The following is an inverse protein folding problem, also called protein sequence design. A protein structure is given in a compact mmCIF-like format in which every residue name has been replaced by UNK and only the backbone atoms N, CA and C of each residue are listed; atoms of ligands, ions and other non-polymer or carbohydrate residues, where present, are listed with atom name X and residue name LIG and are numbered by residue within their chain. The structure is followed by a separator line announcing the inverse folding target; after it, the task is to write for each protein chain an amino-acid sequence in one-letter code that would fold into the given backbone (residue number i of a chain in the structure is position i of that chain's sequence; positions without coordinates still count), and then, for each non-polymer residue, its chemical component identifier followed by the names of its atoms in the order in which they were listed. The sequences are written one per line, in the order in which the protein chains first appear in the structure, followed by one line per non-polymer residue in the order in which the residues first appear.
data_IF_699129058532
#
_entry.id   IF_699129058532
#
_cell.length_a   1.000
_cell.length_b   1.000
_cell.length_c   1.000
_cell.angle_alpha   90.00
_cell.angle_beta   90.00
_cell.angle_gamma   90.00
#
_symmetry.space_group_name_H-M   'P 1'
#
loop_
_entity.id
_entity.type
_entity.pdbx_description
1 polymer ?
#
# COMPACT_ATOMS: atom_id res chain seq x y z
N UNK A 1 17.47 11.29 -0.83
CA UNK A 1 17.96 10.32 -0.64
C UNK A 1 17.97 9.49 -1.98
N UNK A 2 19.22 8.91 -2.11
CA UNK A 2 19.38 8.15 -3.57
C UNK A 2 18.19 7.18 -3.84
N UNK A 3 17.77 7.01 -5.18
CA UNK A 3 16.67 5.78 -5.10
C UNK A 3 17.59 4.35 -5.18
N UNK A 4 16.60 3.51 -4.62
CA UNK A 4 17.16 2.14 -3.99
C UNK A 4 16.82 1.32 -5.31
N UNK A 5 18.03 0.47 -5.43
CA UNK A 5 17.96 -0.31 -6.69
C UNK A 5 17.40 -1.32 -6.31
N UNK A 6 16.72 -2.40 -7.41
CA UNK A 6 15.98 -4.02 -7.54
C UNK A 6 17.35 -4.06 -6.91
N UNK A 7 17.32 -5.72 -5.57
CA UNK A 7 17.99 -6.45 -5.67
C UNK A 7 18.78 -7.84 -6.86
N UNK A 8 20.03 -7.57 -6.89
CA UNK A 8 21.20 -7.98 -7.62
C UNK A 8 19.95 -9.68 -8.59
N UNK A 9 20.12 -9.54 -9.66
CA UNK A 9 19.35 -10.78 -10.06
C UNK A 9 18.16 -10.97 -10.25
N UNK A 10 16.83 -10.01 -9.90
CA UNK A 10 15.43 -9.57 -9.71
C UNK A 10 15.18 -8.72 -10.52
N UNK A 11 14.55 -9.28 -11.83
CA UNK A 11 13.93 -7.95 -12.53
C UNK A 11 12.01 -8.41 -12.72
N UNK A 12 12.10 -7.44 -12.92
CA UNK A 12 9.87 -6.96 -12.83
C UNK A 12 9.47 -7.63 -14.41
N UNK A 13 8.65 -7.90 -14.38
CA UNK A 13 8.04 -8.04 -15.37
C UNK A 13 8.22 -7.18 -16.42
N UNK A 14 8.32 -7.45 -17.92
CA UNK A 14 8.79 -6.21 -18.79
C UNK A 14 7.43 -5.41 -19.17
N UNK A 15 6.26 -6.44 -18.95
CA UNK A 15 4.71 -5.68 -19.12
C UNK A 15 4.87 -4.45 -18.15
N UNK A 16 4.70 -5.07 -16.92
CA UNK A 16 5.11 -4.06 -15.69
C UNK A 16 5.89 -2.42 -16.13
N UNK A 17 7.47 -3.04 -16.33
CA UNK A 17 7.98 -1.96 -16.57
C UNK A 17 7.57 -0.88 -17.62
N UNK A 18 6.92 -1.57 -18.73
CA UNK A 18 6.29 -0.50 -19.85
C UNK A 18 5.17 0.46 -18.86
N UNK A 19 4.49 -0.46 -18.53
CA UNK A 19 3.53 0.48 -17.87
C UNK A 19 3.61 1.01 -16.79
N UNK A 20 4.69 1.06 -16.21
CA UNK A 20 5.24 1.95 -15.32
C UNK A 20 6.13 3.29 -15.90
N UNK A 21 6.36 2.58 -17.66
CA UNK A 21 7.35 3.55 -17.55
C UNK A 21 6.16 4.71 -18.80
N UNK A 22 5.14 4.16 -19.15
CA UNK A 22 4.00 4.87 -19.06
C UNK A 22 3.57 5.79 -18.60
N UNK A 23 2.90 5.61 -17.33
CA UNK A 23 2.21 6.21 -16.45
C UNK A 23 3.30 7.43 -15.87
N UNK A 24 4.54 7.11 -15.87
CA UNK A 24 5.64 8.06 -15.68
C UNK A 24 6.03 8.83 -16.65
N UNK A 25 5.85 8.71 -18.03
CA UNK A 25 6.24 9.47 -19.10
C UNK A 25 4.91 10.43 -18.87
N UNK A 26 3.72 10.03 -18.53
CA UNK A 26 2.38 11.21 -18.63
C UNK A 26 2.66 11.91 -17.21
N UNK A 27 3.01 11.31 -16.21
CA UNK A 27 3.11 12.40 -15.05
C UNK A 27 3.88 13.14 -14.89
N UNK A 28 5.04 13.10 -16.03
CA UNK A 28 6.19 14.24 -16.25
C UNK A 28 5.31 15.15 -17.27
N UNK A 29 5.21 14.95 -17.90
CA UNK A 29 4.40 15.70 -19.18
C UNK A 29 3.47 16.60 -18.71
N UNK A 30 2.84 16.19 -17.85
CA UNK A 30 1.61 17.32 -16.97
C UNK A 30 2.23 17.65 -16.11
N UNK A 31 3.24 17.50 -15.34
CA UNK A 31 3.65 17.89 -13.88
C UNK A 31 2.76 17.38 -12.94
N UNK A 32 2.44 16.28 -12.78
CA UNK A 32 1.79 15.63 -12.05
C UNK A 32 2.13 14.62 -11.31
N UNK A 33 2.57 14.45 -9.74
CA UNK A 33 2.80 13.90 -8.96
C UNK A 33 2.30 11.96 -8.93
N UNK A 34 2.57 10.98 -9.12
CA UNK A 34 1.96 9.82 -8.64
C UNK A 34 2.76 8.98 -8.31
N UNK A 35 1.87 7.51 -7.31
CA UNK A 35 2.67 6.79 -6.89
C UNK A 35 2.17 5.35 -7.29
N UNK A 36 2.82 4.65 -7.21
CA UNK A 36 2.80 3.02 -7.49
C UNK A 36 1.86 2.81 -5.69
N UNK A 37 1.17 2.06 -5.97
CA UNK A 37 0.69 1.22 -4.48
C UNK A 37 -0.38 -0.11 -4.76
N UNK A 38 -0.93 -0.06 -3.81
CA UNK A 38 -1.84 -2.05 -4.46
C UNK A 38 -1.10 -2.91 -3.87
N UNK A 39 -1.43 -3.94 -4.30
CA UNK A 39 -0.51 -5.16 -4.30
C UNK A 39 0.99 -5.17 -4.48
N UNK A 40 0.75 -4.90 -6.03
CA UNK A 40 2.05 -4.11 -6.88
C UNK A 40 2.97 -3.85 -6.03
N UNK A 41 3.02 -2.79 -5.39
CA UNK A 41 3.85 -1.92 -4.51
C UNK A 41 4.50 -2.75 -3.58
N UNK A 42 3.52 -3.36 -2.80
CA UNK A 42 4.18 -4.00 -1.74
C UNK A 42 5.18 -5.43 -2.00
N UNK A 43 4.41 -6.11 -3.27
CA UNK A 43 5.51 -7.15 -4.18
C UNK A 43 6.82 -6.39 -4.77
N UNK A 44 7.03 -5.11 -4.97
CA UNK A 44 7.85 -4.86 -5.34
C UNK A 44 8.99 -4.40 -4.12
N UNK A 45 8.06 -3.99 -2.95
CA UNK A 45 9.17 -3.85 -2.06
C UNK A 45 9.76 -5.25 -1.07
N UNK A 46 8.59 -6.37 -0.96
CA UNK A 46 9.25 -7.31 -0.36
C UNK A 46 9.91 -8.54 -1.10
N UNK A 47 9.66 -8.08 -2.17
CA UNK A 47 10.19 -9.50 -2.96
C UNK A 47 11.24 -8.68 -4.23
N UNK A 48 11.18 -7.60 -4.82
CA UNK A 48 12.56 -6.91 -5.90
C UNK A 48 13.19 -6.52 -4.82
N UNK A 49 13.04 -5.02 -3.47
CA UNK A 49 13.98 -4.68 -2.74
C UNK A 49 14.74 -5.54 -1.58
N UNK A 50 13.28 -6.12 -0.71
CA UNK A 50 14.15 -6.81 0.14
C UNK A 50 14.30 -8.33 -0.01
N UNK A 51 14.76 -9.07 -1.49
CA UNK A 51 14.27 -10.00 -1.73
C UNK A 51 13.88 -11.22 -1.03
N UNK A 52 12.77 -10.98 -0.46
CA UNK A 52 11.57 -12.06 0.47
C UNK A 52 10.93 -12.97 -0.91
N UNK A 53 10.21 -14.22 -0.28
CA UNK A 53 9.99 -14.94 -0.91
C UNK A 53 8.35 -14.37 -1.51
N UNK A 54 8.08 -14.78 -2.97
CA UNK A 54 6.80 -14.03 -3.53
C UNK A 54 5.77 -15.09 -2.85
N UNK A 55 4.50 -13.96 -2.54
CA UNK A 55 3.59 -14.34 -1.65
C UNK A 55 2.77 -14.53 -2.85
N UNK A 56 1.36 -14.05 -2.80
CA UNK A 56 0.42 -14.18 -3.55
C UNK A 56 0.89 -13.34 -5.07
N UNK A 57 0.54 -14.08 -5.99
CA UNK A 57 0.79 -13.30 -7.16
C UNK A 57 -0.47 -11.76 -7.40
N UNK A 58 0.14 -10.72 -7.84
CA UNK A 58 -0.35 -9.94 -8.30
C UNK A 58 -0.47 -9.71 -9.95
N UNK A 59 -1.59 -8.90 -10.43
CA UNK A 59 -1.50 -8.76 -11.86
C UNK A 59 -2.09 -7.56 -12.21
N UNK A 60 -2.47 -6.37 -10.98
CA UNK A 60 -3.13 -4.98 -11.26
C UNK A 60 -2.20 -4.52 -10.60
N UNK A 61 -1.56 -2.76 -11.46
CA UNK A 61 -1.04 -2.28 -11.13
C UNK A 61 -1.86 -1.04 -10.66
N UNK A 62 -1.97 -0.03 -9.11
CA UNK A 62 -2.37 0.61 -9.08
C UNK A 62 -1.84 1.74 -9.15
N UNK A 63 -2.25 3.39 -9.01
CA UNK A 63 -1.54 4.61 -9.27
C UNK A 63 -2.28 5.31 -8.37
N UNK A 64 -2.08 6.16 -7.51
CA UNK A 64 -2.27 7.63 -7.09
C UNK A 64 -1.97 8.74 -7.91
N UNK A 65 -2.58 9.25 -8.19
CA UNK A 65 -2.74 10.41 -9.19
C UNK A 65 -2.71 11.92 -8.75
N UNK A 66 -1.61 12.57 -7.93
CA UNK A 66 -1.92 14.00 -7.90
C UNK A 66 -2.98 15.28 -8.66
N UNK A 67 -3.80 15.54 -8.61
CA UNK A 67 -4.29 16.23 -9.96
C UNK A 67 -5.24 17.60 -9.05
N UNK A 68 -4.71 19.22 -9.43
CA UNK A 68 -6.26 20.20 -9.43
C UNK A 68 -7.59 19.84 -9.42
N UNK A 69 -7.89 19.03 -10.44
CA UNK A 69 -9.47 19.02 -10.77
C UNK A 69 -9.68 17.54 -11.82
N UNK A 70 -11.09 17.19 -11.68
CA UNK A 70 -11.12 16.53 -12.90
C UNK A 70 -10.96 16.56 -14.42
N UNK A 71 -10.28 17.38 -14.81
CA UNK A 71 -10.12 17.96 -16.24
C UNK A 71 -8.46 17.55 -15.99
N UNK A 72 -7.71 17.77 -14.98
CA UNK A 72 -6.35 17.23 -15.17
C UNK A 72 -6.28 15.83 -15.22
N UNK A 73 -7.04 14.95 -14.12
CA UNK A 73 -7.32 13.66 -14.43
C UNK A 73 -7.53 12.80 -15.71
N UNK A 74 -8.41 13.65 -16.46
CA UNK A 74 -9.18 12.92 -17.39
C UNK A 74 -7.92 13.31 -19.05
N UNK A 75 -7.44 15.00 -18.73
CA UNK A 75 -5.74 14.82 -19.38
C UNK A 75 -5.22 13.76 -18.92
N UNK A 76 -4.66 13.52 -17.94
CA UNK A 76 -3.93 12.73 -17.50
C UNK A 76 -4.13 10.98 -18.25
N UNK A 77 -5.78 10.91 -18.08
CA UNK A 77 -6.37 9.46 -18.34
C UNK A 77 -6.00 9.36 -20.29
N UNK A 78 -6.43 10.58 -20.96
CA UNK A 78 -6.03 10.69 -22.26
C UNK A 78 -4.43 10.28 -23.01
N UNK A 79 -3.82 11.02 -22.27
CA UNK A 79 -2.43 10.81 -22.56
C UNK A 79 -2.03 9.17 -22.64
N UNK A 80 -2.54 8.73 -21.87
CA UNK A 80 -2.67 7.00 -21.83
C UNK A 80 -3.15 6.41 -22.71
N UNK A 81 -4.14 6.72 -22.96
CA UNK A 81 -5.26 5.92 -23.89
C UNK A 81 -5.12 6.50 -25.43
N UNK A 82 -3.84 7.50 -25.69
CA UNK A 82 -3.46 8.11 -27.17
C UNK A 82 -3.08 7.03 -27.44
N UNK A 83 -2.86 6.25 -28.62
CA UNK A 83 -2.21 5.06 -29.50
C UNK A 83 -2.73 3.91 -28.82
N UNK A 84 -2.00 3.10 -29.10
CA UNK A 84 -1.99 1.58 -29.36
C UNK A 84 -1.98 1.19 -27.68
N UNK A 85 -1.83 2.09 -26.79
CA UNK A 85 -1.30 1.99 -25.69
C UNK A 85 -1.92 0.74 -24.37
N UNK A 86 -3.47 2.08 -24.02
CA UNK A 86 -4.42 1.09 -23.00
C UNK A 86 -5.74 1.47 -23.59
N UNK A 87 -6.60 0.72 -23.04
CA UNK A 87 -8.34 1.14 -23.33
C UNK A 87 -8.70 0.93 -21.76
N UNK A 88 -10.06 1.34 -21.99
CA UNK A 88 -10.33 1.72 -20.57
C UNK A 88 -11.32 0.95 -20.57
N UNK A 89 -11.71 0.92 -19.36
CA UNK A 89 -12.67 -0.15 -18.92
C UNK A 89 -14.27 0.36 -18.90
N UNK A 90 -15.46 0.04 -19.47
CA UNK A 90 -16.14 0.46 -19.89
C UNK A 90 -17.16 0.51 -18.66
N UNK A 91 -16.99 0.20 -17.76
CA UNK A 91 -17.98 -0.11 -16.08
C UNK A 91 -16.95 0.47 -14.91
N UNK A 92 -15.68 0.76 -14.76
CA UNK A 92 -15.06 1.09 -13.59
C UNK A 92 -14.31 1.96 -14.01
N UNK A 93 -14.51 3.14 -13.76
CA UNK A 93 -13.96 4.23 -14.14
C UNK A 93 -12.73 4.44 -14.25
N UNK A 94 -11.78 4.13 -13.31
CA UNK A 94 -10.56 3.99 -12.41
C UNK A 94 -9.39 3.19 -12.88
N UNK A 95 -10.13 2.32 -14.35
CA UNK A 95 -9.43 1.13 -14.68
C UNK A 95 -9.56 1.13 -15.94
N UNK A 96 -7.87 1.22 -16.72
CA UNK A 96 -7.45 0.33 -17.78
C UNK A 96 -7.03 -0.35 -18.10
N UNK A 97 -7.23 -0.67 -19.12
CA UNK A 97 -6.19 -2.17 -19.26
C UNK A 97 -5.22 -1.67 -20.15
N UNK A 98 -3.79 -2.87 -20.51
CA UNK A 98 -2.98 -2.68 -21.42
C UNK A 98 -3.66 -3.46 -22.88
N UNK A 99 -3.32 -2.65 -23.87
CA UNK A 99 -3.72 -3.39 -25.51
C UNK A 99 -2.51 -4.91 -25.62
N UNK A 100 -3.54 -6.31 -25.38
CA UNK A 100 -2.44 -7.40 -25.57
C UNK A 100 -1.38 -7.31 -26.82
N UNK A 101 -1.51 -6.17 -28.16
CA UNK A 101 -1.06 -6.51 -28.77
C UNK A 101 0.37 -5.10 -28.37
N UNK A 102 0.12 -4.29 -28.33
CA UNK A 102 1.84 -3.69 -27.87
C UNK A 102 1.89 -4.24 -26.15
N UNK A 103 1.31 -5.16 -25.28
CA UNK A 103 2.02 -5.50 -24.01
C UNK A 103 1.55 -6.66 -24.49
N UNK A 104 1.79 -7.62 -24.98
CA UNK A 104 1.38 -8.99 -25.09
C UNK A 104 0.37 -9.72 -23.74
N UNK A 105 -0.20 -8.89 -23.43
CA UNK A 105 -1.31 -9.45 -22.12
C UNK A 105 -1.79 -8.32 -21.92
N UNK A 106 -3.29 -8.51 -21.67
CA UNK A 106 -3.96 -7.58 -20.92
C UNK A 106 -4.21 -7.37 -19.71
N UNK A 107 -3.46 -6.29 -18.87
CA UNK A 107 -3.34 -6.08 -17.52
C UNK A 107 -3.84 -5.03 -16.99
N UNK A 108 -5.38 -4.87 -15.50
CA UNK A 108 -5.10 -4.00 -15.36
C UNK A 108 -4.75 -2.96 -14.88
N UNK A 109 -4.99 -1.43 -15.30
CA UNK A 109 -4.17 -0.95 -14.39
C UNK A 109 -5.15 -0.09 -13.87
N UNK A 110 -5.18 0.79 -12.57
CA UNK A 110 -6.40 1.43 -11.91
C UNK A 110 -5.51 2.82 -11.52
N UNK A 111 -6.13 3.94 -12.06
CA UNK A 111 -5.94 5.05 -12.01
C UNK A 111 -6.76 6.23 -10.43
N UNK A 112 -6.26 6.37 -9.78
CA UNK A 112 -6.90 6.83 -8.23
C UNK A 112 -6.80 8.79 -8.37
N UNK A 113 -7.52 9.53 -8.85
CA UNK A 113 -7.27 10.64 -8.82
C UNK A 113 -6.74 11.00 -7.29
N UNK A 114 -5.91 12.27 -6.39
CA UNK A 114 -6.26 12.28 -5.59
C UNK A 114 -5.52 14.13 -5.44
N UNK A 115 -6.19 14.86 -4.20
CA UNK A 115 -5.34 16.68 -4.24
C UNK A 115 -6.58 17.64 -4.41
N UNK A 116 -6.88 18.46 -4.95
CA UNK A 116 -7.45 19.65 -4.45
C UNK A 116 -9.13 19.30 -4.79
N UNK A 117 -9.02 18.20 -5.90
CA UNK A 117 -10.70 18.18 -6.50
C UNK A 117 -11.22 17.34 -5.51
N UNK A 118 -10.49 17.10 -4.06
CA UNK A 118 -11.45 16.22 -3.10
C UNK A 118 -12.58 16.98 -2.81
N UNK A 119 -13.63 16.53 -1.79
CA UNK A 119 -14.31 17.22 -1.12
C UNK A 119 -14.07 16.91 0.18
N UNK A 120 -14.40 17.60 1.22
CA UNK A 120 -14.01 18.38 2.88
C UNK A 120 -14.37 16.16 3.47
N UNK A 121 -13.09 16.08 3.90
CA UNK A 121 -13.00 14.92 4.29
C UNK A 121 -12.39 13.35 4.05
N UNK A 122 -11.42 14.47 2.39
CA UNK A 122 -10.35 13.48 1.73
C UNK A 122 -11.48 12.63 0.72
N UNK A 123 -12.26 12.82 0.42
CA UNK A 123 -13.63 11.94 -0.45
C UNK A 123 -13.56 12.33 -2.06
N UNK A 124 -13.58 11.89 -3.02
CA UNK A 124 -13.96 11.83 -4.37
C UNK A 124 -15.02 11.25 -4.51
N UNK A 125 -16.09 11.93 -5.42
CA UNK A 125 -16.81 11.48 -6.16
C UNK A 125 -16.95 11.26 -8.15
N UNK A 126 -17.21 10.21 -8.43
CA UNK A 126 -17.04 10.18 -9.97
C UNK A 126 -18.00 11.16 -10.71
N UNK A 127 -17.51 11.95 -11.43
CA UNK A 127 -18.35 12.93 -12.30
C UNK A 127 -19.22 12.37 -13.01
N UNK A 128 -19.40 10.82 -13.46
CA UNK A 128 -19.69 9.98 -14.41
C UNK A 128 -20.94 9.07 -13.55
N UNK A 129 -20.73 9.00 -12.36
CA UNK A 129 -21.44 8.25 -11.36
C UNK A 129 -20.95 8.72 -10.24
N UNK A 130 -21.92 9.44 -9.78
CA UNK A 130 -21.48 10.15 -8.39
C UNK A 130 -21.98 9.21 -7.00
N UNK A 131 -22.65 8.29 -7.32
CA UNK A 131 -22.72 7.31 -6.49
C UNK A 131 -21.42 6.30 -6.17
N UNK A 132 -20.63 6.30 -6.64
CA UNK A 132 -19.39 6.30 -6.74
C UNK A 132 -18.30 7.09 -5.74
N UNK A 133 -18.38 6.54 -4.47
CA UNK A 133 -17.30 7.21 -3.40
C UNK A 133 -16.38 6.49 -2.84
N UNK A 134 -14.98 7.71 -2.91
CA UNK A 134 -13.94 6.84 -2.67
C UNK A 134 -13.54 7.31 -1.53
N UNK A 135 -12.88 7.34 -0.30
CA UNK A 135 -11.68 7.56 0.28
C UNK A 135 -10.21 7.84 -0.61
N UNK A 136 -9.83 9.05 -0.13
CA UNK A 136 -8.74 9.26 -0.85
C UNK A 136 -7.16 9.57 -0.11
N UNK A 137 -7.71 10.05 1.81
CA UNK A 137 -6.92 10.17 2.54
C UNK A 137 -5.45 9.34 2.66
N UNK A 138 -5.72 7.79 2.41
CA UNK A 138 -4.70 6.76 2.31
C UNK A 138 -3.75 7.27 1.42
N UNK A 139 -4.18 8.24 0.11
CA UNK A 139 -3.35 8.98 -1.03
C UNK A 139 -2.20 9.58 -0.75
N UNK A 140 -2.82 10.32 -0.02
CA UNK A 140 -1.50 11.81 1.14
C UNK A 140 -0.68 11.39 1.36
N UNK A 141 -1.09 10.07 2.54
CA UNK A 141 0.02 9.79 3.57
C UNK A 141 1.02 8.83 2.51
N UNK A 142 0.58 7.96 1.51
CA UNK A 142 1.22 7.23 0.72
C UNK A 142 2.17 8.40 -0.24
N UNK A 143 2.15 9.40 -0.58
CA UNK A 143 2.54 10.44 -1.06
C UNK A 143 3.60 10.78 -0.61
N UNK A 144 2.75 11.45 0.79
CA UNK A 144 4.43 12.10 1.92
C UNK A 144 5.26 10.94 2.66
N UNK A 145 4.70 9.99 2.32
CA UNK A 145 5.94 9.09 2.33
C UNK A 145 6.38 8.04 1.95
N UNK A 146 6.97 8.57 0.77
CA UNK A 146 6.98 7.67 -0.24
C UNK A 146 9.06 7.17 -0.49
N UNK A 147 9.10 6.21 -0.75
CA UNK A 147 10.46 6.01 -1.01
C UNK A 147 11.09 5.80 -3.08
N UNK A 148 11.84 6.36 -3.65
CA UNK A 148 12.57 6.17 -4.65
C UNK A 148 12.81 4.99 -5.12
N UNK A 149 11.93 3.73 -5.92
CA UNK A 149 12.73 2.81 -6.12
C UNK A 149 13.20 2.78 -8.16
N UNK A 150 14.88 2.65 -7.94
CA UNK A 150 15.20 2.61 -9.36
C UNK A 150 14.55 1.47 -10.27
N UNK A 151 13.73 1.27 -10.93
CA UNK A 151 13.23 0.08 -11.63
C UNK A 151 14.28 -0.20 -12.89
N UNK A 152 14.92 0.23 -13.59
CA UNK A 152 15.60 0.79 -14.63
C UNK A 152 16.45 2.18 -14.97
N UNK A 153 17.38 1.72 -15.49
CA UNK A 153 17.89 3.23 -15.58
C UNK A 153 17.06 4.15 -16.51
N UNK A 154 17.20 5.86 -15.82
CA UNK A 154 16.45 6.61 -16.11
C UNK A 154 14.97 6.20 -15.67
N UNK A 155 14.78 5.14 -15.26
CA UNK A 155 12.80 4.90 -14.57
C UNK A 155 13.46 4.92 -13.23
N UNK A 156 12.79 5.85 -12.19
CA UNK A 156 12.38 5.56 -11.05
C UNK A 156 10.84 5.87 -10.65
N UNK A 157 10.40 5.02 -9.97
CA UNK A 157 9.33 4.87 -9.50
C UNK A 157 9.11 5.30 -7.60
N UNK A 158 8.02 6.09 -7.52
CA UNK A 158 7.43 6.47 -6.32
C UNK A 158 7.00 5.32 -5.54
N UNK A 159 7.27 4.99 -4.46
CA UNK A 159 6.28 3.64 -3.92
C UNK A 159 6.11 3.91 -2.40
N UNK A 160 5.28 4.12 -1.74
CA UNK A 160 5.06 4.24 -0.35
C UNK A 160 5.77 3.29 0.29
N UNK A 161 6.32 3.96 1.41
CA UNK A 161 6.96 3.16 2.77
C UNK A 161 6.17 2.12 3.14
N UNK A 162 6.42 1.39 4.05
CA UNK A 162 6.08 0.16 4.70
C UNK A 162 4.42 0.96 5.75
N UNK A 163 5.35 2.04 6.80
CA UNK A 163 4.36 2.47 7.33
C UNK A 163 3.12 3.38 6.54
N UNK A 164 3.20 3.83 5.55
CA UNK A 164 2.11 4.34 5.17
C UNK A 164 1.65 3.39 4.50
N UNK A 165 1.54 2.73 3.86
CA UNK A 165 1.33 0.63 3.17
C UNK A 165 0.32 0.14 4.62
N UNK A 166 0.77 0.31 5.53
CA UNK A 166 -0.14 -0.41 6.57
C UNK A 166 -1.23 0.83 7.16
N UNK A 167 -1.47 2.41 6.84
CA UNK A 167 -2.53 2.86 6.85
C UNK A 167 -3.03 3.06 5.53
N UNK A 168 -2.45 2.47 4.52
CA UNK A 168 -3.48 2.92 3.06
C UNK A 168 -4.26 1.33 3.59
N UNK A 169 -3.65 0.03 3.69
CA UNK A 169 -4.19 -0.69 3.55
C UNK A 169 -5.20 -1.47 5.04
N UNK A 170 -5.22 -0.60 5.89
CA UNK A 170 -6.12 -0.46 6.82
C UNK A 170 -7.33 0.48 6.59
N UNK A 171 -6.94 0.96 5.92
CA UNK A 171 -8.44 2.58 5.18
C UNK A 171 -9.08 1.46 3.96
N UNK A 172 -8.40 0.66 3.18
CA UNK A 172 -9.14 -0.24 2.13
C UNK A 172 -9.82 -1.46 2.66
N UNK A 173 -9.06 -1.84 3.61
CA UNK A 173 -9.71 -2.94 4.47
C UNK A 173 -11.46 -2.92 4.79
N UNK A 174 -11.37 -1.25 5.79
CA UNK A 174 -12.58 -1.09 5.96
C UNK A 174 -13.48 -0.50 5.26
N UNK A 175 -13.19 -0.13 4.06
CA UNK A 175 -14.03 0.76 3.28
C UNK A 175 -14.33 -0.51 2.12
N UNK A 176 -13.54 -1.62 1.58
CA UNK A 176 -13.97 -2.53 0.64
C UNK A 176 -13.77 -4.32 1.13
N UNK A 177 -13.48 -4.28 2.25
CA UNK A 177 -12.69 -5.41 3.05
C UNK A 177 -13.57 -6.40 2.12
N UNK A 178 -15.10 -6.11 2.60
CA UNK A 178 -16.14 -7.27 2.23
C UNK A 178 -15.93 -7.78 0.86
N UNK A 179 -16.16 -7.05 0.12
CA UNK A 179 -16.35 -6.95 -1.82
C UNK A 179 -14.42 -7.83 -2.04
N UNK A 180 -13.35 -7.39 -1.51
CA UNK A 180 -12.12 -7.84 -1.65
C UNK A 180 -11.62 -9.36 -1.07
N UNK A 181 -12.88 -9.92 -0.69
CA UNK A 181 -12.90 -10.98 0.90
C UNK A 181 -11.31 -11.21 1.53
N UNK A 182 -11.47 -9.79 2.16
CA UNK A 182 -10.14 -9.71 2.84
C UNK A 182 -8.83 -9.50 2.44
N UNK A 183 -8.59 -9.38 0.79
CA UNK A 183 -7.23 -9.30 0.12
C UNK A 183 -6.34 -7.99 0.40
N UNK A 184 -6.69 -7.10 1.55
CA UNK A 184 -6.18 -5.89 1.92
C UNK A 184 -5.42 -6.50 3.71
N UNK A 185 -6.49 -6.94 4.55
CA UNK A 185 -5.96 -7.22 5.86
C UNK A 185 -4.93 -8.59 5.47
N UNK A 186 -5.00 -9.28 4.40
CA UNK A 186 -3.89 -10.33 3.97
C UNK A 186 -2.84 -9.52 4.02
N UNK A 187 -2.88 -9.13 2.88
CA UNK A 187 -1.66 -8.19 2.54
C UNK A 187 -0.79 -6.83 3.79
N UNK A 188 -1.80 -6.37 4.37
CA UNK A 188 -1.51 -5.83 5.87
C UNK A 188 -0.63 -6.67 6.88
N UNK A 189 -1.58 -8.27 7.12
CA UNK A 189 -0.74 -9.14 7.66
C UNK A 189 0.65 -9.55 7.51
N UNK A 190 0.62 -9.67 6.25
CA UNK A 190 1.80 -10.12 5.76
C UNK A 190 2.80 -9.11 5.90
N UNK A 191 3.16 -7.83 5.67
CA UNK A 191 4.17 -6.27 5.87
C UNK A 191 3.84 -6.98 7.40
N UNK A 192 3.04 -7.00 8.55
CA UNK A 192 3.30 -6.79 9.70
C UNK A 192 4.54 -8.34 10.64
N UNK A 193 4.13 -9.51 9.43
CA UNK A 193 4.92 -10.74 9.81
C UNK A 193 6.12 -10.27 9.36
N UNK A 194 6.41 -9.56 7.97
CA UNK A 194 7.87 -8.81 7.84
C UNK A 194 8.48 -7.91 8.53
N UNK A 195 7.72 -7.71 9.46
CA UNK A 195 8.51 -6.33 10.08
C UNK A 195 9.66 -6.36 10.57
N UNK A 196 10.59 -7.58 10.87
CA UNK A 196 11.93 -7.94 11.26
C UNK A 196 12.94 -7.74 10.02
N UNK A 197 12.26 -8.46 9.08
CA UNK A 197 12.85 -8.30 7.69
C UNK A 197 13.07 -6.66 7.04
N UNK A 198 12.06 -6.09 7.16
CA UNK A 198 11.42 -4.74 6.80
C UNK A 198 12.48 -3.66 7.44
N UNK A 199 12.33 -3.59 8.30
CA UNK A 199 13.03 -3.14 9.45
C UNK A 199 15.02 -3.13 9.76
N UNK A 200 15.08 -4.37 10.12
CA UNK A 200 16.24 -5.36 10.43
C UNK A 200 17.06 -4.96 11.41
N UNK A 201 17.27 -6.41 11.67
CA UNK A 201 17.32 -7.20 13.17
C UNK A 201 18.26 -6.04 14.00
N UNK A 202 19.42 -6.10 13.43
CA UNK A 202 20.78 -4.80 14.00
C UNK A 202 19.16 -3.76 14.16
N UNK A 203 18.99 -2.90 13.44
CA UNK A 203 18.06 -2.00 13.79
C UNK A 203 17.30 -1.66 15.07
N UNK A 204 16.90 -3.28 15.02
CA UNK A 204 15.47 -2.93 15.94
C UNK A 204 16.46 -3.14 17.66
N UNK A 205 17.91 -3.90 17.70
CA UNK A 205 18.28 -3.91 18.46
C UNK A 205 19.07 -3.16 19.14
N UNK A 206 19.77 -2.53 17.85
CA UNK A 206 21.01 -0.90 18.50
C UNK A 206 19.76 0.28 18.60
N UNK A 207 18.54 0.24 18.00
CA UNK A 207 17.18 1.66 18.32
C UNK A 207 16.04 1.31 19.24
N UNK A 208 15.74 0.29 18.96
CA UNK A 208 14.76 -0.17 19.47
C UNK A 208 14.69 -1.26 20.79
N UNK A 209 15.91 -1.40 21.42
CA UNK A 209 15.48 -2.30 22.53
C UNK A 209 14.71 -2.16 23.13
N UNK A 210 14.03 -1.49 23.95
CA UNK A 210 12.88 -1.61 25.05
C UNK A 210 11.70 -2.07 24.07
N UNK A 211 11.20 -1.88 23.66
CA UNK A 211 10.25 -2.59 22.26
C UNK A 211 10.27 -3.81 21.84
N UNK A 212 12.05 -4.59 21.74
CA UNK A 212 12.20 -5.90 21.93
C UNK A 212 11.77 -6.51 23.48
N UNK A 213 12.47 -6.08 24.06
CA UNK A 213 12.46 -6.13 25.62
C UNK A 213 10.81 -6.42 26.08
N UNK A 214 10.49 -5.56 26.07
CA UNK A 214 8.70 -5.43 26.08
C UNK A 214 7.58 -6.44 24.88
N UNK A 215 8.38 -6.91 24.28
CA UNK A 215 7.76 -7.98 23.35
C UNK A 215 8.33 -9.73 23.25
N UNK A 216 9.22 -9.33 24.67
CA UNK A 216 9.53 -11.08 25.04
C UNK A 216 10.58 -11.52 24.55
N UNK A 217 11.42 -10.20 23.91
CA UNK A 217 12.80 -10.55 22.83
C UNK A 217 12.49 -11.12 21.69
N UNK A 218 10.76 -11.52 21.16
CA UNK A 218 10.73 -11.71 19.99
C UNK A 218 10.82 -10.28 18.47
N UNK A 219 11.48 -10.32 17.79
CA UNK A 219 11.82 -9.17 16.65
C UNK A 219 10.85 -8.77 15.73
N UNK A 220 9.92 -9.98 15.65
CA UNK A 220 9.11 -9.92 14.67
C UNK A 220 7.62 -8.89 15.16
N UNK A 221 7.45 -9.56 16.60
CA UNK A 221 6.49 -8.26 17.42
C UNK A 221 6.69 -7.44 17.84
N UNK A 222 8.27 -7.18 17.96
CA UNK A 222 9.05 -5.50 18.41
C UNK A 222 8.91 -4.76 16.85
N UNK A 223 9.39 -5.73 15.99
CA UNK A 223 9.06 -4.90 14.60
C UNK A 223 7.73 -4.36 14.40
N UNK A 224 6.87 -5.01 14.13
CA UNK A 224 5.36 -4.81 13.85
C UNK A 224 5.25 -3.90 14.97
N UNK A 225 5.29 -3.56 16.28
CA UNK A 225 5.19 -2.20 17.05
C UNK A 225 5.59 -1.08 16.25
N UNK A 226 7.10 -1.34 15.85
CA UNK A 226 7.42 -0.10 15.60
C UNK A 226 6.87 0.59 14.32
N UNK A 227 6.48 -0.42 13.45
CA UNK A 227 5.80 -0.26 12.33
C UNK A 227 4.65 0.55 12.64
N UNK A 228 3.92 -0.09 13.54
CA UNK A 228 2.61 0.58 14.17
C UNK A 228 2.54 2.29 14.51
N UNK A 229 3.53 2.17 15.23
CA UNK A 229 4.45 3.48 15.54
C UNK A 229 4.62 3.81 14.59
N UNK A 230 5.28 4.17 13.64
CA UNK A 230 5.93 4.95 12.63
C UNK A 230 4.88 4.97 11.70
N UNK A 231 4.21 4.12 11.73
CA UNK A 231 2.47 4.29 10.79
C UNK A 231 1.67 5.71 11.84
N UNK A 232 1.54 5.82 12.77
CA UNK A 232 1.36 6.59 13.63
C UNK A 232 1.98 7.99 13.27
N UNK A 233 3.03 8.42 12.96
CA UNK A 233 4.01 9.62 12.83
C UNK A 233 4.17 9.87 11.29
N UNK A 234 4.06 8.91 10.67
CA UNK A 234 3.51 9.57 8.96
C UNK A 234 1.96 9.68 8.82
N UNK A 235 1.30 9.71 9.35
CA UNK A 235 0.10 10.71 9.38
C UNK A 235 -0.43 11.83 10.11
N UNK A 236 -1.63 12.27 9.51
CA UNK A 236 -2.61 13.15 10.73
C UNK A 236 -2.79 12.39 12.15
N UNK A 237 -3.36 12.94 13.16
CA UNK A 237 -3.53 12.24 14.01
C UNK A 237 -4.68 11.71 14.42
N UNK A 238 -5.60 12.02 13.85
CA UNK A 238 -6.85 11.82 13.38
C UNK A 238 -7.28 10.60 12.61
N UNK A 239 -5.92 10.39 11.79
CA UNK A 239 -6.42 9.23 10.73
C UNK A 239 -5.22 7.86 11.36
N UNK A 240 -4.23 8.23 12.48
CA UNK A 240 -3.55 7.46 13.48
C UNK A 240 -4.72 7.19 14.03
N UNK A 241 -5.57 7.96 14.79
CA UNK A 241 -6.81 7.30 15.53
C UNK A 241 -7.72 5.96 15.23
N UNK A 242 -8.32 6.95 13.63
CA UNK A 242 -9.17 6.09 12.78
C UNK A 242 -8.49 4.53 12.66
N UNK A 243 -7.45 4.67 12.23
CA UNK A 243 -6.24 3.35 12.13
C UNK A 243 -6.60 2.16 13.10
N UNK A 244 -5.57 2.92 14.02
CA UNK A 244 -6.12 2.14 15.67
C UNK A 244 -7.25 1.81 15.34
N UNK A 245 -8.82 2.33 15.80
CA UNK A 245 -9.53 1.99 16.00
C UNK A 245 -10.29 0.45 15.00
N UNK A 246 -9.74 0.78 13.46
CA UNK A 246 -10.08 -0.10 12.32
C UNK A 246 -9.26 -1.28 12.94
N UNK A 247 -8.33 -1.95 13.02
CA UNK A 247 -7.38 -2.70 13.73
C UNK A 247 -7.90 -3.07 14.68
N UNK A 248 -8.26 -2.56 15.97
CA UNK A 248 -8.97 -3.10 17.10
C UNK A 248 -10.47 -3.53 16.92
N UNK A 249 -11.06 -2.99 15.93
CA UNK A 249 -12.50 -3.50 15.84
C UNK A 249 -12.54 -4.77 15.28
N UNK A 250 -11.57 -4.76 14.13
CA UNK A 250 -11.49 -5.91 13.10
C UNK A 250 -11.10 -7.43 13.77
N UNK A 251 -9.67 -6.92 14.56
CA UNK A 251 -9.32 -8.25 15.71
C UNK A 251 -10.65 -8.95 16.45
N UNK A 252 -11.55 -8.19 16.70
CA UNK A 252 -12.67 -8.40 17.50
C UNK A 252 -13.43 -9.20 16.59
N UNK A 253 -13.72 -8.87 15.47
CA UNK A 253 -14.40 -8.96 14.25
C UNK A 253 -14.34 -10.65 13.32
N UNK A 254 -13.45 -10.01 12.49
CA UNK A 254 -13.20 -10.74 11.48
C UNK A 254 -11.30 -11.12 10.39
N UNK A 255 -11.29 -10.14 11.16
CA UNK A 255 -9.81 -10.12 10.26
C UNK A 255 -8.89 -11.55 10.45
N UNK A 256 -8.78 -11.77 11.67
CA UNK A 256 -7.87 -13.51 11.83
C UNK A 256 -8.80 -14.38 11.04
N UNK A 257 -10.00 -14.40 11.26
CA UNK A 257 -10.83 -15.23 10.57
C UNK A 257 -10.43 -15.36 8.29
N UNK A 258 -10.42 -13.62 7.88
CA UNK A 258 -10.62 -13.46 6.92
C UNK A 258 -9.37 -13.69 6.34
N UNK A 259 -8.18 -13.85 7.09
CA UNK A 259 -6.92 -13.89 6.72
C UNK A 259 -6.81 -15.26 6.71
N UNK A 260 -7.23 -15.90 7.55
CA UNK A 260 -6.90 -17.83 7.43
C UNK A 260 -8.21 -18.35 6.83
N UNK A 261 -9.27 -17.64 6.18
CA UNK A 261 -9.61 -18.15 4.88
C UNK A 261 -8.99 -18.70 3.77
N UNK A 262 -9.38 -20.21 3.76
CA UNK A 262 -8.13 -20.86 3.08
C UNK A 262 -7.15 -21.88 3.68
N UNK A 263 -7.60 -21.81 5.24
CA UNK A 263 -6.11 -22.65 5.69
C UNK A 263 -7.08 -23.99 6.95
N UNK A 264 -6.82 -25.28 6.42
CA UNK A 264 -7.47 -26.28 7.20
C UNK A 264 -6.72 -26.67 8.27
N UNK A 265 -7.43 -27.22 9.43
CA UNK A 265 -7.04 -28.04 10.37
C UNK A 265 -6.51 -27.20 11.57
N UNK A 266 -6.00 -28.41 12.48
CA UNK A 266 -5.38 -27.68 13.85
C UNK A 266 -4.21 -26.69 13.58
N UNK A 267 -3.43 -26.57 12.13
CA UNK A 267 -2.65 -25.23 12.02
C UNK A 267 -3.02 -23.92 12.17
N UNK A 268 -4.43 -23.90 11.89
CA UNK A 268 -5.47 -22.82 12.01
C UNK A 268 -4.69 -22.32 13.35
N UNK A 269 -5.43 -22.58 14.69
CA UNK A 269 -4.95 -21.98 15.99
C UNK A 269 -3.75 -21.28 15.96
N UNK A 270 -2.80 -21.77 15.73
CA UNK A 270 -1.48 -21.32 16.09
C UNK A 270 -1.16 -20.25 14.96
N UNK A 271 -1.78 -20.31 13.79
CA UNK A 271 -1.44 -19.41 12.29
C UNK A 271 -2.54 -18.11 13.35
N UNK A 272 -3.88 -18.39 13.77
CA UNK A 272 -4.60 -17.08 14.46
C UNK A 272 -4.18 -16.73 15.96
N UNK A 273 -3.71 -17.14 16.76
CA UNK A 273 -2.80 -16.45 17.91
C UNK A 273 -0.92 -15.97 16.97
N UNK A 274 -0.32 -16.31 16.25
CA UNK A 274 0.44 -15.53 15.48
C UNK A 274 -0.08 -14.38 14.70
N UNK A 275 -1.07 -14.31 14.29
CA UNK A 275 -1.80 -13.49 13.78
C UNK A 275 -2.16 -12.49 14.55
N UNK A 276 -3.31 -12.59 15.81
CA UNK A 276 -3.66 -11.81 16.53
C UNK A 276 -2.51 -11.17 17.59
N UNK A 277 -1.00 -11.77 17.85
CA UNK A 277 -0.18 -11.35 18.45
C UNK A 277 0.47 -10.19 17.46
N UNK A 278 0.63 -10.45 16.14
CA UNK A 278 1.36 -9.56 15.40
C UNK A 278 1.11 -8.09 15.28
N UNK A 279 -0.77 -8.29 14.91
CA UNK A 279 -1.54 -7.33 14.79
C UNK A 279 -1.38 -6.18 15.77
N UNK A 280 -1.80 -6.90 17.61
CA UNK A 280 -1.67 -6.32 18.65
C UNK A 280 -0.73 -5.79 19.11
N UNK A 281 0.15 -5.76 18.50
CA UNK A 281 1.63 -5.71 18.39
C UNK A 281 1.93 -4.30 17.92
N UNK A 282 1.36 -3.87 16.96
CA UNK A 282 1.20 -2.82 15.48
C UNK A 282 -0.29 -1.96 16.25
N UNK A 283 -0.90 -2.20 17.19
CA UNK A 283 -2.05 -1.37 17.09
C UNK A 283 -1.74 -0.90 18.91
N UNK A 284 -0.17 -1.36 19.16
CA UNK A 284 0.05 -1.10 20.71
C UNK A 284 1.18 0.26 20.04
N UNK A 285 1.82 -0.04 18.65
CA UNK A 285 2.66 0.79 18.31
C UNK A 285 1.86 2.19 18.01
N UNK A 286 0.09 1.94 17.46
CA UNK A 286 -0.57 2.81 16.47
C UNK A 286 -0.67 3.87 18.13
N UNK A 287 -0.72 3.60 18.99
CA UNK A 287 -1.42 4.56 20.33
C UNK A 287 0.05 4.92 20.81
N UNK A 288 1.20 4.57 20.52
CA UNK A 288 2.38 5.50 20.99
C UNK A 288 2.47 6.99 20.51
N UNK A 289 1.28 7.76 20.96
CA UNK A 289 1.14 9.53 20.65
C UNK A 289 3.14 10.07 20.62
N UNK A 290 3.61 10.76 20.25
CA UNK A 290 4.09 11.51 20.57
C UNK A 290 3.99 12.46 21.32
N UNK A 291 4.85 12.88 22.55
CA UNK A 291 4.47 13.87 23.43
C UNK A 291 3.39 13.99 24.49
N UNK A 292 2.95 12.64 24.66
CA UNK A 292 1.98 12.33 26.00
C UNK A 292 3.15 12.76 27.07
N UNK A 293 3.46 13.83 27.77
CA UNK A 293 3.61 13.82 29.41
C UNK A 293 2.96 12.69 30.42
N UNK A 294 4.36 11.64 30.40
CA UNK A 294 3.90 10.83 31.47
C UNK A 294 3.09 11.11 32.50
N UNK A 295 1.38 10.80 32.55
CA UNK A 295 0.77 11.39 33.94
C UNK A 295 0.63 10.24 34.62
#
# INVERSE_FOLDING_TARGET
MSPIPLREGLHLDPVLVRVLARVDSAARDLGAPYLLTGAMAREILLVFVHGLPRGRATRDADFGIQVEDWASFESFRQILLEGVGFEADPVIQHRLYTHAEAFGVRMPVDLVPFGPLESPGGIIRWPQDKDVVMDVRGFHVGMGNTQSIQVEPGLVVPIPQVEAMILMKALAWKDRGAVTRGRDAVDLVELLERAEDLIGLEALYDNHMETVERNGGDPRLAGAEVLGWRARNCAPPELGDEVEAILGQGLEANLVTQVLAGSGGGEVSRRAEAITAVVRACIRGLGILRGRPSS
#
